data_IF_988060113573
#
_entry.id   IF_988060113573
#
_cell.length_a   1.000
_cell.length_b   1.000
_cell.length_c   1.000
_cell.angle_alpha   90.00
_cell.angle_beta   90.00
_cell.angle_gamma   90.00
#
_symmetry.space_group_name_H-M   'P 1'
#
loop_
_entity.id
_entity.type
_entity.pdbx_description
1 polymer ?
#
# COMPACT_ATOMS: atom_id res chain seq x y z
N UNK A 1 -8.20 6.38 10.07
CA UNK A 1 -7.23 5.46 9.86
C UNK A 1 -7.21 4.43 8.78
N UNK A 2 -5.79 3.43 8.45
CA UNK A 2 -6.40 2.95 7.25
C UNK A 2 -7.74 1.68 7.53
N UNK A 3 -8.29 1.71 6.03
CA UNK A 3 -9.21 0.50 6.30
C UNK A 3 -8.71 -0.99 5.25
N UNK A 4 -8.29 -1.58 6.33
CA UNK A 4 -7.20 -2.91 5.96
C UNK A 4 -7.88 -3.71 5.13
N UNK A 5 -9.44 -3.95 5.40
CA UNK A 5 -9.98 -5.08 4.44
C UNK A 5 -9.41 -4.76 2.57
N UNK A 6 -9.19 -3.49 2.31
CA UNK A 6 -9.17 -2.93 1.35
C UNK A 6 -7.74 -3.27 1.19
N UNK A 7 -6.55 -3.33 1.72
CA UNK A 7 -5.46 -3.93 1.55
C UNK A 7 -5.15 -5.30 1.13
N UNK A 8 -4.57 -5.10 -0.29
CA UNK A 8 -4.46 -6.44 -1.51
C UNK A 8 -2.66 -6.38 -1.19
N UNK A 9 -2.30 -5.79 -1.61
CA UNK A 9 -0.72 -6.44 -0.98
C UNK A 9 0.17 -5.12 -1.06
N UNK A 10 0.95 -5.08 -0.09
CA UNK A 10 2.34 -4.48 0.22
C UNK A 10 3.41 -5.13 -0.96
N UNK A 11 4.12 -4.23 -0.94
CA UNK A 11 5.54 -4.27 -1.69
C UNK A 11 6.38 -3.38 -1.07
N UNK A 12 8.34 -4.11 -0.55
CA UNK A 12 9.08 -3.14 -0.09
C UNK A 12 10.42 -3.21 -0.92
N UNK A 13 10.95 -2.16 -1.03
CA UNK A 13 11.85 -1.74 -2.09
C UNK A 13 13.40 -1.50 -0.61
N UNK A 14 13.93 -2.34 -0.73
CA UNK A 14 15.10 -1.75 0.28
C UNK A 14 16.08 -0.93 -0.80
N UNK A 15 17.13 -0.29 -0.01
CA UNK A 15 17.78 0.51 -0.65
C UNK A 15 19.08 -0.77 -0.39
N UNK A 16 20.49 -0.92 -1.43
CA UNK A 16 21.31 -1.52 -1.00
C UNK A 16 22.37 -0.57 -0.47
N UNK A 17 22.98 -0.10 0.54
CA UNK A 17 23.27 0.88 1.04
C UNK A 17 24.85 0.72 0.77
N UNK A 18 25.49 2.05 -0.15
CA UNK A 18 27.19 2.08 -0.21
C UNK A 18 27.42 2.49 -1.62
N UNK A 19 28.55 3.86 -1.60
CA UNK A 19 28.38 4.99 -2.98
C UNK A 19 28.95 3.22 -3.92
N UNK A 20 28.52 3.41 -5.37
CA UNK A 20 29.08 2.59 -6.37
C UNK A 20 28.29 1.26 -6.58
N UNK A 21 27.28 1.06 -5.73
CA UNK A 21 26.73 -0.58 -5.49
C UNK A 21 25.38 -0.03 -6.34
N UNK A 22 25.27 -0.75 -8.23
CA UNK A 22 24.60 -1.15 -8.68
C UNK A 22 23.60 -2.25 -8.26
N UNK A 23 23.61 -2.45 -6.90
CA UNK A 23 23.34 -4.05 -6.16
C UNK A 23 21.99 -3.65 -6.85
N UNK A 24 21.35 -4.55 -7.15
CA UNK A 24 20.30 -4.74 -7.21
C UNK A 24 18.99 -4.35 -6.11
N UNK A 25 17.99 -3.94 -7.07
CA UNK A 25 16.78 -3.27 -6.18
C UNK A 25 16.16 -4.47 -5.82
N UNK A 26 16.29 -5.54 -3.96
CA UNK A 26 15.80 -6.18 -3.44
C UNK A 26 14.07 -6.07 -2.96
N UNK A 27 13.73 -6.46 -4.08
CA UNK A 27 11.62 -6.44 -3.32
C UNK A 27 11.29 -7.48 -2.60
N UNK A 28 10.88 -7.30 -1.75
CA UNK A 28 10.20 -7.91 -0.71
C UNK A 28 8.77 -7.81 -1.31
N UNK A 29 7.77 -8.87 -1.71
CA UNK A 29 6.56 -8.98 -1.74
C UNK A 29 5.66 -9.71 -0.45
N UNK A 30 5.08 -8.71 0.24
CA UNK A 30 4.48 -9.44 1.45
C UNK A 30 2.91 -9.44 0.67
N UNK A 31 2.62 -10.72 1.49
CA UNK A 31 0.97 -11.47 0.96
C UNK A 31 0.40 -10.90 1.64
N UNK A 32 -0.81 -11.36 0.57
CA UNK A 32 -2.54 -10.18 1.56
C UNK A 32 -2.70 -10.06 2.79
N UNK A 33 -2.71 -11.36 3.25
CA UNK A 33 -3.02 -11.65 5.15
C UNK A 33 -1.72 -10.62 5.91
N UNK A 34 -1.02 -10.83 5.42
CA UNK A 34 0.42 -9.96 6.05
C UNK A 34 -0.14 -8.66 5.68
N UNK A 35 -0.33 -8.38 4.62
CA UNK A 35 -0.55 -7.07 4.90
C UNK A 35 -1.45 -6.11 5.45
N UNK A 36 -2.39 -7.55 5.52
CA UNK A 36 -3.79 -6.68 6.58
C UNK A 36 -3.29 -6.73 8.08
N UNK A 37 -2.68 -8.20 8.19
CA UNK A 37 -2.09 -8.22 10.09
C UNK A 37 -1.08 -6.55 10.23
N UNK A 38 0.03 -6.12 8.98
CA UNK A 38 0.62 -5.10 9.20
C UNK A 38 -0.46 -3.51 9.32
N UNK A 39 -1.34 -3.57 8.76
CA UNK A 39 -2.24 -2.81 8.79
C UNK A 39 -2.59 -2.79 9.86
N UNK A 40 -2.97 -3.56 10.52
CA UNK A 40 -4.26 -3.44 11.83
C UNK A 40 -3.10 -3.44 13.03
N UNK A 41 -1.61 -3.95 13.02
CA UNK A 41 -0.49 -3.56 14.14
C UNK A 41 -0.22 -2.04 13.49
N UNK A 42 -0.19 -1.67 12.70
CA UNK A 42 -0.22 0.27 11.88
C UNK A 42 -1.62 1.01 12.82
N UNK A 43 -2.83 0.62 12.91
CA UNK A 43 -3.70 1.47 12.99
C UNK A 43 -3.81 0.81 14.73
N UNK A 44 -3.72 -0.02 15.28
CA UNK A 44 -3.66 -0.13 17.04
C UNK A 44 -2.82 0.46 17.86
N UNK A 45 -1.36 0.87 16.76
CA UNK A 45 -0.37 1.60 17.27
C UNK A 45 -0.48 2.80 17.10
N UNK A 46 -1.51 3.89 16.36
CA UNK A 46 -1.51 4.98 16.08
C UNK A 46 -0.36 5.57 15.08
N UNK A 47 0.18 4.55 14.43
CA UNK A 47 1.49 4.69 13.22
C UNK A 47 0.88 4.42 11.38
N UNK A 48 1.82 4.98 10.74
CA UNK A 48 1.45 4.94 9.23
C UNK A 48 2.63 3.18 9.35
N UNK A 49 1.69 2.96 8.38
CA UNK A 49 2.46 1.10 7.68
C UNK A 49 3.97 1.24 7.50
N UNK A 50 4.00 2.19 6.65
CA UNK A 50 5.71 2.70 6.99
C UNK A 50 5.97 2.88 7.96
N UNK A 51 5.85 3.30 8.96
CA UNK A 51 6.80 3.29 10.54
C UNK A 51 6.76 2.18 10.89
N UNK A 52 5.70 1.73 10.90
CA UNK A 52 5.83 0.09 11.64
C UNK A 52 6.82 -1.01 10.55
N UNK A 53 6.95 -0.68 9.09
CA UNK A 53 7.95 -1.50 8.12
C UNK A 53 9.03 -1.20 8.61
N UNK A 54 9.20 0.26 8.60
CA UNK A 54 10.58 0.92 9.15
C UNK A 54 10.99 0.53 10.36
N UNK A 55 10.44 0.12 11.36
CA UNK A 55 10.97 -0.28 12.74
C UNK A 55 11.53 -1.42 12.55
N UNK A 56 10.51 -2.44 11.91
CA UNK A 56 10.80 -4.10 11.89
C UNK A 56 11.51 -4.52 10.79
N UNK A 57 12.17 -3.24 9.89
CA UNK A 57 12.99 -4.09 9.08
C UNK A 57 14.35 -3.97 9.07
N UNK A 58 15.24 -4.99 9.36
CA UNK A 58 16.78 -5.02 9.44
C UNK A 58 17.09 -4.69 8.13
N UNK A 59 16.99 -4.07 6.78
CA UNK A 59 17.21 -3.30 5.95
C UNK A 59 16.71 -2.26 6.04
N UNK A 60 17.48 -1.10 5.40
CA UNK A 60 17.38 0.08 5.32
C UNK A 60 16.10 0.15 3.74
N UNK A 61 14.65 0.39 4.01
CA UNK A 61 13.74 0.71 3.08
C UNK A 61 14.07 2.29 2.10
N UNK A 62 14.20 1.67 1.09
CA UNK A 62 13.88 3.54 0.30
C UNK A 62 11.88 3.23 -0.23
N UNK A 63 11.61 2.68 -0.09
CA UNK A 63 9.95 2.64 -1.45
C UNK A 63 9.19 1.85 -0.10
N UNK A 64 7.74 2.04 -0.12
CA UNK A 64 6.92 1.12 0.19
C UNK A 64 5.74 1.67 -0.82
N UNK A 65 5.15 0.31 -1.75
CA UNK A 65 3.88 0.29 -2.41
C UNK A 65 2.87 -0.36 -1.81
N UNK A 66 1.73 0.39 -1.17
CA UNK A 66 0.30 -0.61 -1.09
C UNK A 66 -0.66 -0.37 -1.77
N UNK A 67 -0.71 -1.27 -2.33
CA UNK A 67 -1.79 -1.25 -3.27
C UNK A 67 -3.37 -1.50 -2.32
N UNK A 68 -4.20 -0.82 -2.92
CA UNK A 68 -5.00 -0.86 -2.22
C UNK A 68 -6.61 -1.42 -3.44
N UNK A 69 -7.40 -1.71 -2.81
CA UNK A 69 -9.09 -2.04 -3.71
C UNK A 69 -9.48 -0.50 -3.37
N UNK A 70 -9.25 0.09 -4.47
CA UNK A 70 -10.16 1.99 -4.52
C UNK A 70 -12.00 1.21 -5.55
N UNK A 71 -12.76 1.59 -5.13
CA UNK A 71 -14.34 0.98 -5.18
C UNK A 71 -14.10 2.43 -5.83
N UNK A 72 -13.93 2.69 -6.95
CA UNK A 72 -14.34 4.14 -7.76
C UNK A 72 -15.99 3.28 -7.87
N UNK A 73 -16.49 4.20 -7.11
CA UNK A 73 -18.26 4.83 -7.41
C UNK A 73 -18.37 4.96 -8.98
N UNK A 74 -18.93 3.89 -9.59
CA UNK A 74 -19.37 4.36 -11.13
C UNK A 74 -19.85 5.44 -11.31
N UNK A 75 -19.59 6.42 -11.71
CA UNK A 75 -20.65 7.72 -12.52
C UNK A 75 -21.73 7.26 -12.88
N UNK A 76 -22.55 7.94 -11.91
CA UNK A 76 -24.47 7.83 -11.87
C UNK A 76 -24.63 8.18 -13.24
N UNK A 77 -25.37 7.40 -14.06
CA UNK A 77 -25.62 7.94 -15.48
C UNK A 77 -26.53 8.93 -15.28
N UNK A 78 -26.81 10.08 -15.43
CA UNK A 78 -27.10 10.84 -15.64
C UNK A 78 -28.40 10.97 -17.02
N UNK A 79 -29.35 9.88 -16.27
CA UNK A 79 -30.52 9.54 -17.40
C UNK A 79 -30.98 11.31 -18.26
N UNK A 80 -30.46 11.56 -19.24
CA UNK A 80 -31.39 12.68 -19.57
C UNK A 80 -32.78 12.26 -20.54
N UNK A 81 -33.68 12.53 -20.04
CA UNK A 81 -35.05 12.33 -20.09
C UNK A 81 -35.52 13.67 -21.31
N UNK A 82 -35.23 12.82 -22.82
CA UNK A 82 -35.34 13.86 -23.82
C UNK A 82 -37.42 13.69 -24.28
N UNK A 83 -37.04 15.32 -23.64
CA UNK A 83 -38.41 15.53 -23.91
C UNK A 83 -38.78 15.85 -25.25
N UNK A 84 -40.13 15.19 -25.68
CA UNK A 84 -40.60 14.99 -27.21
C UNK A 84 -41.28 16.03 -27.69
N UNK A 85 -40.88 16.77 -28.52
CA UNK A 85 -41.77 17.77 -29.15
C UNK A 85 -42.83 17.65 -30.13
#
# INVERSE_FOLDING_TARGET
MYDCSKIHKITIQYTSEGPGKYAADSWKIITEDESRALCQIANDSDRSIEAVIKTHSEKPVRSIVINMDVHMMSPSKVTVAAEKA
#
